data_IF_375151259345
#
_entry.id   IF_375151259345
#
_cell.length_a   1.000
_cell.length_b   1.000
_cell.length_c   1.000
_cell.angle_alpha   90.00
_cell.angle_beta   90.00
_cell.angle_gamma   90.00
#
_symmetry.space_group_name_H-M   'P 1'
#
loop_
_entity.id
_entity.type
_entity.pdbx_description
1 polymer ?
#
# COMPACT_ATOMS: atom_id res chain seq x y z
N UNK A 1 79.71 31.30 15.77
CA UNK A 1 78.34 30.60 14.90
C UNK A 1 77.46 30.40 15.88
N UNK A 2 76.32 30.84 15.69
CA UNK A 2 74.74 30.51 16.11
C UNK A 2 74.22 29.36 15.43
N UNK A 3 74.05 28.51 15.65
CA UNK A 3 73.06 27.19 15.01
C UNK A 3 71.14 27.38 15.33
N UNK A 4 71.02 27.70 14.41
CA UNK A 4 69.64 27.91 14.45
C UNK A 4 68.92 26.95 14.67
N UNK A 5 67.95 26.91 15.59
CA UNK A 5 67.02 25.46 15.91
C UNK A 5 66.45 25.05 14.91
N UNK A 6 65.83 24.04 14.75
CA UNK A 6 64.82 23.07 13.79
C UNK A 6 63.35 23.67 13.87
N UNK A 7 62.57 23.65 13.32
CA UNK A 7 61.48 24.08 13.36
C UNK A 7 60.44 22.86 13.57
N UNK A 8 59.11 23.41 14.52
CA UNK A 8 58.35 22.19 15.69
C UNK A 8 57.93 21.46 14.33
N UNK A 9 58.23 19.86 14.71
CA UNK A 9 57.74 18.82 14.14
C UNK A 9 56.16 19.08 14.01
N UNK A 10 55.58 18.43 12.90
CA UNK A 10 54.12 18.63 12.01
C UNK A 10 53.65 17.51 13.37
N UNK A 11 52.41 17.56 14.01
CA UNK A 11 51.97 16.39 14.64
C UNK A 11 50.58 16.00 14.05
N UNK A 12 51.16 15.16 13.34
CA UNK A 12 50.04 14.65 12.26
C UNK A 12 48.92 13.57 13.49
N UNK A 13 47.95 14.09 13.96
CA UNK A 13 46.75 13.92 14.55
C UNK A 13 46.37 12.33 13.99
N UNK A 14 46.49 11.11 14.29
CA UNK A 14 45.97 10.03 14.37
C UNK A 14 44.73 10.08 14.13
N UNK A 15 43.76 9.62 13.23
CA UNK A 15 42.35 9.99 12.86
C UNK A 15 42.02 8.20 13.40
N UNK A 16 42.16 8.22 14.71
CA UNK A 16 41.46 6.88 15.26
C UNK A 16 39.95 6.88 15.01
N UNK A 17 39.80 5.45 13.80
CA UNK A 17 38.60 5.14 13.52
C UNK A 17 38.07 4.67 15.06
N UNK A 18 36.80 4.80 15.09
CA UNK A 18 36.46 3.97 16.26
C UNK A 18 35.49 2.96 16.26
N UNK A 19 35.90 1.76 17.09
CA UNK A 19 35.64 0.34 16.48
C UNK A 19 33.95 0.43 16.41
N UNK A 20 33.19 1.09 16.98
CA UNK A 20 31.72 1.51 16.52
C UNK A 20 31.47 1.60 15.76
N UNK A 21 32.23 2.49 14.68
CA UNK A 21 31.94 2.82 13.22
C UNK A 21 32.49 1.43 12.41
N UNK A 22 33.51 0.90 13.02
CA UNK A 22 33.48 -0.14 12.04
C UNK A 22 32.28 -1.69 11.87
N UNK A 23 32.01 -1.68 13.38
CA UNK A 23 30.90 -2.69 13.63
C UNK A 23 29.42 -2.45 13.07
N UNK A 24 29.41 -0.87 12.94
CA UNK A 24 28.32 -0.24 12.35
C UNK A 24 28.10 -0.23 10.94
N UNK A 25 29.57 -0.40 10.31
CA UNK A 25 29.85 -0.92 8.90
C UNK A 25 29.49 -2.21 8.65
N UNK A 26 30.22 -2.70 9.51
CA UNK A 26 29.89 -4.62 9.56
C UNK A 26 28.79 -4.67 9.09
N UNK A 27 27.64 -4.27 10.33
CA UNK A 27 26.19 -4.57 10.37
C UNK A 27 25.25 -3.99 9.27
N UNK A 28 25.80 -2.89 8.78
CA UNK A 28 25.38 -2.74 7.58
C UNK A 28 25.32 -3.65 6.45
N UNK A 29 26.99 -4.30 6.49
CA UNK A 29 27.24 -4.89 5.22
C UNK A 29 26.86 -6.32 5.21
N UNK A 30 26.53 -6.58 6.38
CA UNK A 30 25.79 -8.16 6.56
C UNK A 30 24.27 -8.17 6.28
N UNK A 31 23.67 -7.28 6.58
CA UNK A 31 22.36 -7.18 6.63
C UNK A 31 21.81 -6.75 4.72
N UNK A 32 22.56 -6.15 3.90
CA UNK A 32 22.73 -6.20 2.49
C UNK A 32 23.07 -7.19 1.71
N UNK A 33 24.49 -8.10 2.52
CA UNK A 33 24.59 -9.68 1.92
C UNK A 33 23.44 -10.56 2.52
N UNK A 34 22.82 -10.20 3.61
CA UNK A 34 21.35 -11.04 3.64
C UNK A 34 20.64 -10.51 2.68
N UNK A 35 20.92 -10.82 1.55
CA UNK A 35 19.82 -10.58 0.87
C UNK A 35 18.28 -10.67 1.03
N UNK A 36 17.34 -9.86 1.13
CA UNK A 36 16.04 -9.38 1.39
C UNK A 36 15.13 -10.16 0.14
N UNK A 37 15.24 -11.19 -0.11
CA UNK A 37 14.31 -11.86 -0.85
C UNK A 37 13.11 -11.88 -0.68
N UNK A 38 12.11 -10.61 -0.69
CA UNK A 38 11.14 -10.23 -1.08
C UNK A 38 10.46 -11.96 -2.19
N UNK A 39 9.45 -12.73 -2.01
CA UNK A 39 8.81 -13.10 -2.79
C UNK A 39 7.99 -12.49 -3.99
N UNK A 40 8.15 -12.22 -5.00
CA UNK A 40 8.32 -11.48 -6.54
C UNK A 40 6.66 -12.40 -6.83
N UNK A 41 5.44 -11.73 -7.05
CA UNK A 41 4.59 -12.14 -7.73
C UNK A 41 4.65 -12.56 -9.27
N UNK A 42 4.39 -13.96 -9.62
CA UNK A 42 4.83 -14.39 -10.53
C UNK A 42 3.57 -13.90 -11.79
N UNK A 43 4.57 -13.96 -13.04
CA UNK A 43 3.25 -12.92 -14.13
C UNK A 43 2.11 -14.14 -14.40
N UNK A 44 2.08 -15.83 -13.85
CA UNK A 44 0.89 -16.04 -14.11
C UNK A 44 0.05 -16.19 -12.73
N UNK A 45 0.83 -15.99 -11.89
CA UNK A 45 -0.42 -15.50 -10.81
C UNK A 45 -0.82 -14.29 -10.50
N UNK A 46 -0.14 -13.22 -11.27
CA UNK A 46 -0.66 -11.87 -12.05
C UNK A 46 -2.43 -11.82 -12.65
N UNK A 47 -2.10 -12.76 -13.94
CA UNK A 47 -2.84 -13.03 -14.73
C UNK A 47 -4.14 -14.12 -13.81
N UNK A 48 -3.94 -15.13 -13.39
CA UNK A 48 -4.75 -15.89 -12.50
C UNK A 48 -5.70 -14.91 -11.39
N UNK A 49 -5.36 -13.92 -10.61
CA UNK A 49 -6.11 -12.87 -10.01
C UNK A 49 -6.39 -12.00 -10.96
N UNK A 50 -6.20 -11.61 -11.68
CA UNK A 50 -6.93 -10.59 -13.03
C UNK A 50 -8.42 -11.67 -13.67
N UNK A 51 -8.21 -12.50 -13.95
CA UNK A 51 -9.20 -13.50 -14.44
C UNK A 51 -10.02 -13.97 -12.90
N UNK A 52 -9.74 -13.94 -11.83
CA UNK A 52 -10.47 -13.86 -10.64
C UNK A 52 -11.30 -12.58 -10.23
N UNK A 53 -10.94 -11.33 -10.65
CA UNK A 53 -11.16 -10.01 -10.46
C UNK A 53 -12.47 -9.79 -11.46
N UNK A 54 -12.14 -10.39 -12.98
CA UNK A 54 -12.96 -10.49 -13.95
C UNK A 54 -14.67 -11.22 -13.29
N UNK A 55 -14.49 -12.62 -12.78
CA UNK A 55 -15.37 -13.66 -12.64
C UNK A 55 -16.11 -12.56 -11.23
N UNK A 56 -15.32 -12.18 -10.13
CA UNK A 56 -16.01 -11.38 -9.08
C UNK A 56 -17.00 -10.37 -9.35
N UNK A 57 -16.77 -9.69 -10.76
CA UNK A 57 -17.20 -8.45 -11.26
C UNK A 57 -18.51 -8.76 -11.55
N UNK A 58 -18.43 -9.91 -12.67
CA UNK A 58 -19.79 -10.28 -13.19
C UNK A 58 -20.86 -10.92 -12.63
N UNK A 59 -19.96 -11.70 -11.53
CA UNK A 59 -21.15 -11.96 -10.57
C UNK A 59 -21.86 -11.28 -9.70
N UNK A 60 -21.13 -10.27 -9.29
CA UNK A 60 -21.56 -9.05 -8.69
C UNK A 60 -22.58 -8.33 -9.78
N UNK A 61 -22.65 -7.72 -11.03
CA UNK A 61 -22.93 -7.27 -12.19
C UNK A 61 -24.58 -7.80 -12.66
N UNK A 62 -24.56 -9.34 -12.98
CA UNK A 62 -25.28 -10.16 -13.44
C UNK A 62 -26.50 -10.64 -12.08
N UNK A 63 -26.09 -10.58 -10.83
CA UNK A 63 -26.82 -10.73 -9.97
C UNK A 63 -27.76 -8.92 -9.77
N UNK A 64 -26.91 -8.29 -9.35
CA UNK A 64 -27.36 -6.26 -9.63
C UNK A 64 -29.02 -6.60 -10.99
N UNK A 65 -28.15 -7.02 -11.99
CA UNK A 65 -28.74 -7.28 -13.04
C UNK A 65 -30.02 -7.60 -12.98
N UNK A 66 -30.36 -9.20 -12.76
CA UNK A 66 -31.31 -9.84 -12.43
C UNK A 66 -32.18 -9.81 -11.11
N UNK A 67 -31.69 -8.94 -9.92
CA UNK A 67 -32.24 -9.20 -8.62
C UNK A 67 -32.59 -8.04 -7.91
N UNK A 68 -32.05 -6.61 -8.29
CA UNK A 68 -31.91 -5.26 -7.73
C UNK A 68 -32.45 -4.23 -8.81
N UNK A 69 -31.89 -4.25 -10.20
CA UNK A 69 -32.43 -3.29 -11.45
C UNK A 69 -34.16 -3.09 -11.35
N UNK A 70 -34.23 -1.65 -10.92
CA UNK A 70 -33.75 -0.73 -11.08
C UNK A 70 -33.57 0.02 -9.62
N UNK A 71 -33.68 -0.46 -8.84
CA UNK A 71 -33.00 0.06 -7.89
C UNK A 71 -31.57 0.36 -7.49
N UNK A 72 -31.11 1.30 -6.55
CA UNK A 72 -29.85 1.85 -6.52
C UNK A 72 -29.04 0.81 -6.10
N UNK A 73 -29.22 -0.14 -4.92
CA UNK A 73 -28.09 -1.03 -4.48
C UNK A 73 -28.60 -2.78 -4.78
N UNK A 74 -27.90 -3.52 -4.53
CA UNK A 74 -28.17 -4.49 -4.12
C UNK A 74 -28.19 -5.27 -3.15
N UNK A 75 -28.68 -5.90 -2.12
CA UNK A 75 -28.52 -6.48 -0.91
C UNK A 75 -28.11 -8.23 -1.14
N UNK A 76 -26.99 -8.42 -1.24
CA UNK A 76 -26.30 -9.85 -1.58
C UNK A 76 -27.32 -10.93 -0.28
N UNK A 77 -27.50 -10.95 0.48
CA UNK A 77 -27.49 -11.82 1.29
C UNK A 77 -29.35 -12.37 1.38
N UNK A 78 -29.83 -11.33 0.46
CA UNK A 78 -31.58 -11.29 0.56
C UNK A 78 -31.93 -11.34 -0.73
N UNK A 79 -31.02 -11.35 -1.90
CA UNK A 79 -30.93 -10.70 -3.27
C UNK A 79 -32.28 -10.08 -3.38
N UNK A 80 -32.29 -8.94 -2.67
CA UNK A 80 -33.03 -7.94 -3.28
C UNK A 80 -32.69 -6.57 -3.34
N UNK A 81 -33.58 -6.01 -4.20
CA UNK A 81 -32.98 -4.11 -4.77
C UNK A 81 -33.36 -3.45 -3.53
N UNK A 82 -32.08 -2.09 -2.93
CA UNK A 82 -32.41 -0.92 -2.25
C UNK A 82 -32.49 0.04 -2.66
N UNK A 83 -33.42 1.04 -2.65
CA UNK A 83 -33.65 2.40 -2.97
C UNK A 83 -34.15 2.90 -1.56
N UNK A 84 -34.42 4.17 -2.06
CA UNK A 84 -34.89 5.34 -0.87
C UNK A 84 -35.90 4.76 -0.48
N UNK A 85 -36.35 4.88 1.01
CA UNK A 85 -36.91 5.38 2.18
C UNK A 85 -37.80 6.03 1.80
N UNK A 86 -39.17 5.62 0.59
CA UNK A 86 -40.37 6.29 0.49
C UNK A 86 -41.15 6.56 1.33
N UNK A 87 -41.35 5.95 2.59
CA UNK A 87 -42.29 5.48 3.88
C UNK A 87 -41.86 7.20 4.61
N UNK A 88 -40.95 7.25 4.89
CA UNK A 88 -39.88 7.97 5.70
C UNK A 88 -39.03 9.60 4.86
N UNK A 89 -39.65 10.08 3.98
CA UNK A 89 -38.72 11.27 3.54
C UNK A 89 -37.48 11.91 4.21
N UNK A 90 -37.76 11.86 5.61
CA UNK A 90 -37.02 12.12 6.76
C UNK A 90 -35.40 11.62 6.68
N UNK A 91 -35.61 10.47 6.26
CA UNK A 91 -34.56 9.49 6.22
C UNK A 91 -33.51 9.85 5.73
N UNK A 92 -32.95 10.82 6.34
CA UNK A 92 -31.68 11.53 5.51
C UNK A 92 -30.84 10.51 5.23
N UNK A 93 -30.33 9.77 6.17
CA UNK A 93 -29.15 9.07 6.18
C UNK A 93 -29.21 7.88 5.05
N UNK A 94 -30.42 7.43 4.39
CA UNK A 94 -31.03 6.80 3.67
C UNK A 94 -30.98 7.22 2.08
N UNK A 95 -32.18 8.40 2.16
CA UNK A 95 -32.33 9.12 1.18
C UNK A 95 -31.38 9.81 0.49
N UNK A 96 -30.45 10.06 1.34
CA UNK A 96 -29.17 10.91 0.71
C UNK A 96 -28.24 10.22 -0.54
N UNK A 97 -28.12 8.93 -0.17
CA UNK A 97 -27.10 7.74 -1.01
C UNK A 97 -27.88 7.42 -1.86
N UNK A 98 -29.56 6.86 -1.98
CA UNK A 98 -30.27 5.99 -2.39
C UNK A 98 -31.36 6.38 -2.90
N UNK A 99 -30.56 8.07 -3.65
CA UNK A 99 -32.37 9.05 -4.12
C UNK A 99 -32.29 8.40 -6.01
N UNK A 100 -32.11 8.12 -6.25
CA UNK A 100 -32.50 7.02 -7.88
C UNK A 100 -32.33 8.50 -8.40
N UNK A 101 -30.81 8.38 -8.61
CA UNK A 101 -29.96 9.25 -9.56
C UNK A 101 -28.70 8.69 -9.24
N UNK A 102 -28.44 9.17 -10.61
CA UNK A 102 -26.78 8.93 -11.06
C UNK A 102 -25.79 9.82 -11.28
N UNK A 103 -24.34 9.81 -10.63
CA UNK A 103 -23.78 11.13 -10.74
C UNK A 103 -23.06 11.00 -12.02
N UNK A 104 -22.50 12.03 -12.56
CA UNK A 104 -21.62 11.60 -13.82
C UNK A 104 -20.45 12.28 -13.15
#
# INVERSE_FOLDING_TARGET
>A
MRKSRPPPGRRIRSRHVSIGWLLAMLLLLLSILCGQSHPRMTKERKLELRDLVKKTWYHGFDNYITHAFPDDELRPLSCKGMGQDRENPNNHEINDVLGDFSMT
#
